data_IF_613017928867
#
_entry.id   IF_613017928867
#
_cell.length_a   1.000
_cell.length_b   1.000
_cell.length_c   1.000
_cell.angle_alpha   90.00
_cell.angle_beta   90.00
_cell.angle_gamma   90.00
#
_symmetry.space_group_name_H-M   'P 1'
#
loop_
_entity.id
_entity.type
_entity.pdbx_description
1 polymer ?
#
# COMPACT_ATOMS: atom_id res chain seq x y z
N UNK A 1 10.15 31.69 -4.24
CA UNK A 1 10.81 30.44 -3.68
C UNK A 1 9.79 29.47 -4.31
N UNK A 2 10.50 28.38 -4.86
CA UNK A 2 9.72 27.03 -5.86
C UNK A 2 10.31 26.31 -4.43
N UNK A 3 9.66 25.60 -3.19
CA UNK A 3 9.54 24.84 -2.13
C UNK A 3 9.37 23.86 -2.82
N UNK A 4 10.84 22.77 -3.29
CA UNK A 4 11.38 21.72 -3.89
C UNK A 4 10.15 20.69 -2.78
N UNK A 5 9.21 19.94 -3.34
CA UNK A 5 8.15 19.20 -3.01
C UNK A 5 9.17 18.17 -3.31
N UNK A 6 9.92 16.90 -2.37
CA UNK A 6 9.94 15.83 -3.14
C UNK A 6 9.64 15.01 -4.59
N UNK A 7 10.14 15.46 -5.79
CA UNK A 7 9.34 14.30 -6.88
C UNK A 7 8.99 13.08 -6.62
N UNK A 8 7.80 12.64 -6.21
CA UNK A 8 7.26 11.54 -6.48
C UNK A 8 7.44 11.39 -7.56
N UNK A 9 8.51 10.39 -7.71
CA UNK A 9 9.64 9.96 -9.36
C UNK A 9 8.57 8.84 -9.30
N UNK A 10 7.51 9.30 -10.38
CA UNK A 10 6.74 7.87 -11.17
C UNK A 10 6.07 6.98 -10.32
N UNK A 11 5.22 7.36 -9.53
CA UNK A 11 4.19 6.06 -8.63
C UNK A 11 3.68 5.12 -9.78
N UNK A 12 3.55 4.01 -9.30
CA UNK A 12 2.84 3.21 -9.87
C UNK A 12 1.39 4.04 -10.10
N UNK A 13 0.68 4.29 -11.35
CA UNK A 13 -0.39 5.30 -12.10
C UNK A 13 -1.63 3.87 -11.37
N UNK A 14 -2.60 3.99 -10.98
CA UNK A 14 -3.95 3.35 -11.10
C UNK A 14 -5.11 4.49 -10.53
N UNK A 15 -6.02 4.93 -11.32
CA UNK A 15 -7.48 5.61 -11.19
C UNK A 15 -8.32 4.55 -10.38
N UNK A 16 -9.01 4.89 -9.77
CA UNK A 16 -10.13 4.53 -8.90
C UNK A 16 -11.20 5.42 -8.29
N UNK A 17 -12.54 4.60 -8.04
CA UNK A 17 -13.33 5.87 -8.13
C UNK A 17 -13.88 5.34 -6.26
N UNK A 18 -14.13 6.36 -6.08
CA UNK A 18 -14.80 6.22 -4.30
C UNK A 18 -16.26 5.79 -4.61
N UNK A 19 -16.97 3.79 -4.06
CA UNK A 19 -17.83 3.55 -3.85
C UNK A 19 -18.64 3.90 -2.55
N UNK A 20 -17.91 3.87 -1.53
CA UNK A 20 -17.51 4.45 0.01
C UNK A 20 -17.41 6.06 0.15
N UNK A 21 -17.83 6.20 1.05
CA UNK A 21 -17.05 7.70 1.97
C UNK A 21 -15.68 7.58 2.19
N UNK A 22 -15.00 6.41 2.26
CA UNK A 22 -13.60 5.79 2.47
C UNK A 22 -13.39 5.06 1.52
N UNK A 23 -11.65 4.69 1.44
CA UNK A 23 -11.12 3.30 0.85
C UNK A 23 -10.69 2.91 2.22
N UNK A 24 -10.65 1.38 2.39
CA UNK A 24 -10.06 0.85 3.53
C UNK A 24 -9.20 0.03 2.71
N UNK A 25 -7.77 0.10 3.27
CA UNK A 25 -6.82 -1.09 3.11
C UNK A 25 -7.08 -1.85 4.41
N UNK A 26 -6.92 -3.40 4.02
CA UNK A 26 -7.16 -4.54 3.94
C UNK A 26 -6.04 -5.47 4.19
N UNK A 27 -5.70 -5.38 5.52
CA UNK A 27 -4.61 -6.44 6.06
C UNK A 27 -4.81 -7.82 6.50
N UNK A 28 -4.57 -8.78 5.71
CA UNK A 28 -5.20 -10.30 5.63
C UNK A 28 -4.23 -11.45 5.84
N UNK A 29 -3.37 -11.44 6.67
CA UNK A 29 -2.46 -12.48 6.48
C UNK A 29 -2.57 -13.97 5.96
N UNK A 30 -4.11 -13.90 6.37
CA UNK A 30 -4.83 -15.55 6.20
C UNK A 30 -5.10 -15.30 4.76
N UNK A 31 -4.79 -14.35 3.71
CA UNK A 31 -5.18 -14.90 2.48
C UNK A 31 -4.63 -14.30 1.70
N UNK A 32 -3.26 -14.87 1.55
CA UNK A 32 -1.87 -14.31 0.77
C UNK A 32 -1.66 -15.77 -0.36
N UNK A 33 -1.20 -14.93 -1.26
CA UNK A 33 -1.07 -16.10 -2.38
C UNK A 33 0.44 -16.84 -1.96
N UNK A 34 1.36 -15.98 -1.27
CA UNK A 34 2.67 -15.92 -1.03
C UNK A 34 2.84 -16.15 0.30
N UNK A 35 3.96 -17.18 0.62
CA UNK A 35 4.11 -17.44 1.59
C UNK A 35 5.00 -16.04 2.72
N UNK A 36 3.88 -15.81 3.72
CA UNK A 36 4.43 -14.07 4.17
C UNK A 36 5.74 -14.71 5.58
N UNK A 37 6.56 -16.14 6.11
CA UNK A 37 6.82 -16.47 6.85
C UNK A 37 8.02 -15.61 7.26
N UNK A 38 8.25 -15.37 8.74
CA UNK A 38 9.25 -14.61 9.29
C UNK A 38 9.38 -13.10 8.84
N UNK A 39 8.05 -12.36 7.83
CA UNK A 39 7.68 -11.17 7.70
C UNK A 39 6.80 -10.70 8.71
N UNK A 40 6.57 -9.52 9.56
CA UNK A 40 5.29 -8.92 9.90
C UNK A 40 4.95 -7.31 9.31
N UNK A 41 3.86 -7.58 8.82
CA UNK A 41 3.29 -6.11 7.94
C UNK A 41 2.48 -5.77 9.19
N UNK A 42 2.47 -4.30 9.66
CA UNK A 42 1.62 -3.36 10.39
C UNK A 42 1.02 -2.52 10.48
N UNK A 43 0.29 -1.95 9.66
CA UNK A 43 -1.06 -0.99 9.44
C UNK A 43 -0.70 0.24 11.11
N UNK A 44 -0.24 1.24 10.89
CA UNK A 44 0.14 1.92 12.00
C UNK A 44 -1.53 2.49 12.48
N UNK A 45 -2.52 2.47 11.77
CA UNK A 45 -3.66 2.82 11.94
C UNK A 45 -5.19 1.58 11.71
N UNK A 46 -6.17 1.53 12.68
CA UNK A 46 -6.82 0.54 12.36
C UNK A 46 -8.36 0.90 12.63
N UNK A 47 -9.67 1.00 12.17
CA UNK A 47 -9.05 0.30 10.90
C UNK A 47 -8.42 1.18 9.98
N UNK A 48 -7.68 0.46 8.17
CA UNK A 48 -6.93 1.79 7.94
C UNK A 48 -7.58 2.14 6.67
N UNK A 49 -8.29 3.25 6.81
CA UNK A 49 -9.24 4.13 6.13
C UNK A 49 -8.40 5.49 5.61
N UNK A 50 -8.88 5.95 4.33
CA UNK A 50 -8.43 7.19 3.71
C UNK A 50 -10.39 7.68 3.41
N UNK A 51 -10.33 8.99 3.83
CA UNK A 51 -11.51 9.17 3.45
C UNK A 51 -11.80 10.41 2.14
N UNK A 52 -12.76 10.17 1.65
CA UNK A 52 -13.35 10.74 0.39
C UNK A 52 -12.97 12.00 0.56
N UNK A 53 -13.83 12.49 1.49
CA UNK A 53 -13.63 13.86 1.80
C UNK A 53 -12.20 14.72 2.64
N UNK A 54 -11.01 14.00 2.81
CA UNK A 54 -10.28 14.31 3.21
C UNK A 54 -8.68 13.69 1.70
N UNK A 55 -9.51 13.24 1.13
CA UNK A 55 -7.97 13.06 -0.49
C UNK A 55 -9.19 14.17 -1.47
N UNK A 56 -10.37 14.44 -1.55
CA UNK A 56 -10.84 15.83 -2.23
C UNK A 56 -10.25 17.17 -1.89
N UNK A 57 -10.22 17.04 -0.54
CA UNK A 57 -10.05 18.21 -0.20
C UNK A 57 -8.27 18.99 -0.26
N UNK A 58 -7.17 17.53 -0.48
CA UNK A 58 -5.86 17.86 -1.09
C UNK A 58 -5.85 18.43 -2.14
N UNK A 59 -6.89 18.13 -3.36
CA UNK A 59 -6.95 18.60 -4.91
C UNK A 59 -7.43 20.02 -4.68
N UNK A 60 -7.91 20.28 -3.20
CA UNK A 60 -8.15 21.80 -3.50
C UNK A 60 -7.31 23.02 -2.36
N UNK A 61 -6.28 23.59 -3.16
CA UNK A 61 -5.36 25.00 -2.74
C UNK A 61 -5.11 24.78 -1.18
N UNK A 62 -5.47 24.50 -0.30
CA UNK A 62 -5.00 24.18 1.17
C UNK A 62 -3.61 23.40 0.70
N UNK A 63 -2.55 23.85 1.87
CA UNK A 63 -1.46 23.12 2.30
C UNK A 63 -1.98 21.59 3.46
N UNK A 64 -3.47 20.85 3.21
CA UNK A 64 -3.64 19.64 3.99
C UNK A 64 -2.28 18.62 3.71
N UNK A 65 -2.34 18.52 4.98
CA UNK A 65 -1.29 16.95 4.89
C UNK A 65 -2.18 15.82 4.23
N UNK A 66 -1.11 15.09 3.21
CA UNK A 66 -1.63 14.40 2.58
C UNK A 66 -2.46 13.04 3.82
N UNK A 67 -3.63 12.54 2.92
CA UNK A 67 -3.93 11.44 3.96
C UNK A 67 -2.79 10.28 4.01
N UNK A 68 -2.22 9.70 4.65
CA UNK A 68 -1.62 8.83 4.69
C UNK A 68 -1.90 7.61 5.39
N UNK A 69 -1.63 6.35 4.90
CA UNK A 69 -1.22 5.18 5.94
C UNK A 69 -0.27 4.37 6.15
N UNK A 70 0.35 4.49 7.01
CA UNK A 70 1.94 4.49 7.34
C UNK A 70 1.41 2.79 7.96
N UNK A 71 2.54 2.19 6.90
CA UNK A 71 2.64 0.78 7.43
C UNK A 71 3.96 0.15 7.70
N UNK A 72 4.36 -0.41 8.87
CA UNK A 72 5.72 -1.08 9.02
C UNK A 72 5.63 -2.61 8.29
N UNK A 73 6.90 -2.61 8.17
CA UNK A 73 7.41 -3.95 7.42
C UNK A 73 8.90 -4.23 8.02
N UNK A 74 8.67 -5.33 9.16
CA UNK A 74 9.33 -5.83 10.02
C UNK A 74 10.00 -7.45 9.56
N UNK A 75 11.11 -8.00 9.65
CA UNK A 75 11.49 -9.15 9.16
C UNK A 75 12.14 -9.67 10.64
N UNK A 76 12.38 -10.83 10.23
CA UNK A 76 12.88 -11.90 11.58
C UNK A 76 13.91 -13.01 10.85
N UNK A 77 14.74 -13.31 11.76
CA UNK A 77 15.75 -14.76 11.24
C UNK A 77 14.86 -16.04 10.17
N UNK A 78 13.79 -15.89 10.30
CA UNK A 78 12.97 -16.99 9.69
C UNK A 78 12.38 -16.34 8.18
N UNK A 79 12.34 -14.95 8.36
CA UNK A 79 12.05 -14.55 6.74
C UNK A 79 12.79 -14.91 5.53
N UNK A 80 11.77 -15.15 4.70
CA UNK A 80 12.03 -15.18 2.99
C UNK A 80 12.61 -14.64 2.41
N UNK A 81 13.42 -14.63 1.77
CA UNK A 81 14.73 -13.69 0.98
C UNK A 81 13.50 -12.38 0.52
N UNK A 82 12.36 -12.69 0.31
CA UNK A 82 11.46 -11.97 -0.86
C UNK A 82 9.94 -12.17 0.25
N UNK A 83 9.69 -10.66 0.25
CA UNK A 83 7.85 -10.53 0.39
C UNK A 83 7.47 -10.25 -0.90
N UNK A 84 6.29 -10.74 -0.88
CA UNK A 84 5.49 -9.84 -1.50
C UNK A 84 3.69 -10.34 -1.21
N UNK A 85 3.33 -8.91 -0.51
CA UNK A 85 1.82 -9.33 0.02
C UNK A 85 1.28 -8.43 -0.67
N UNK A 86 -0.38 -8.76 -0.74
CA UNK A 86 -1.81 -8.06 -1.06
C UNK A 86 -2.16 -7.56 -0.03
N UNK A 87 -2.27 -6.28 0.01
CA UNK A 87 -3.29 -5.68 0.84
C UNK A 87 -4.75 -5.30 -0.29
N UNK A 88 -5.83 -5.96 -0.28
CA UNK A 88 -7.08 -5.57 -0.62
C UNK A 88 -7.12 -3.81 -0.20
N UNK A 89 -7.87 -3.02 -1.46
CA UNK A 89 -8.44 -1.78 -1.52
C UNK A 89 -10.03 -1.91 -1.58
N UNK A 90 -10.36 -1.89 -0.48
CA UNK A 90 -12.16 -1.95 -0.46
C UNK A 90 -12.40 -0.25 -0.34
N UNK A 91 -13.94 -0.56 -0.81
CA UNK A 91 -14.54 0.99 -0.76
C UNK A 91 -14.63 2.12 -1.35
N UNK A 92 -14.46 1.16 -3.12
CA UNK A 92 -13.97 1.59 -4.36
C UNK A 92 -14.60 0.88 -5.55
N UNK A 93 -15.34 1.16 -6.48
CA UNK A 93 -16.11 0.77 -7.40
C UNK A 93 -15.51 -1.11 -8.26
N UNK A 94 -14.33 -0.71 -8.31
CA UNK A 94 -13.46 -1.86 -8.81
C UNK A 94 -12.50 -2.16 -7.80
N UNK A 95 -12.39 -3.64 -7.35
CA UNK A 95 -11.69 -3.91 -6.14
C UNK A 95 -10.04 -4.23 -6.54
N UNK A 96 -9.28 -3.84 -6.12
CA UNK A 96 -7.58 -3.71 -6.60
C UNK A 96 -6.96 -4.30 -5.17
N UNK A 97 -5.78 -5.14 -6.00
CA UNK A 97 -5.15 -5.61 -4.46
C UNK A 97 -3.83 -4.33 -4.90
N UNK A 98 -3.47 -3.92 -3.79
CA UNK A 98 -1.98 -3.45 -3.71
C UNK A 98 -0.92 -4.50 -3.25
N UNK A 99 0.36 -4.56 -4.03
CA UNK A 99 1.27 -5.35 -3.51
C UNK A 99 2.12 -4.70 -2.83
N UNK A 100 2.96 -4.95 -1.43
CA UNK A 100 3.82 -4.84 -1.16
C UNK A 100 4.99 -5.59 -1.35
N UNK A 101 6.38 -4.97 -2.19
CA UNK A 101 7.24 -5.99 -2.34
C UNK A 101 8.20 -6.02 -1.21
N UNK A 102 9.36 -6.49 -1.12
CA UNK A 102 10.34 -6.51 0.61
C UNK A 102 11.13 -7.28 -0.23
N UNK A 103 12.50 -7.10 0.11
CA UNK A 103 13.51 -7.71 0.06
C UNK A 103 14.38 -7.43 1.27
N UNK A 104 15.25 -8.84 1.40
CA UNK A 104 16.53 -8.73 2.65
C UNK A 104 17.32 -8.16 2.24
N UNK A 105 18.08 -7.28 2.11
CA UNK A 105 19.60 -6.93 1.72
C UNK A 105 19.94 -7.24 2.77
N UNK A 106 21.14 -7.85 2.46
CA UNK A 106 22.83 -7.97 2.70
C UNK A 106 23.59 -6.97 2.62
N UNK A 107 23.49 -6.37 3.34
CA UNK A 107 24.75 -5.10 3.76
C UNK A 107 25.61 -5.64 4.68
N UNK A 108 26.55 -5.78 3.89
CA UNK A 108 28.12 -6.27 4.65
C UNK A 108 28.08 -6.16 6.43
N UNK A 109 27.10 -5.89 7.23
CA UNK A 109 27.10 -5.74 8.85
C UNK A 109 25.68 -5.76 8.99
N UNK A 110 24.81 -5.78 8.65
CA UNK A 110 23.28 -5.66 9.11
C UNK A 110 22.52 -6.43 8.00
N UNK A 111 21.42 -7.57 8.14
CA UNK A 111 20.51 -7.32 7.08
C UNK A 111 19.09 -6.97 7.52
N UNK A 112 19.03 -5.95 6.68
CA UNK A 112 17.14 -5.14 6.91
C UNK A 112 16.59 -5.00 5.81
N UNK A 113 15.40 -4.75 6.06
CA UNK A 113 13.95 -5.00 4.68
C UNK A 113 14.32 -3.80 4.52
N UNK A 114 14.38 -3.88 2.75
CA UNK A 114 13.89 -2.84 1.55
C UNK A 114 12.64 -3.30 1.17
N UNK A 115 11.73 -2.54 1.05
CA UNK A 115 10.46 -2.25 0.47
C UNK A 115 11.20 -1.89 -1.03
N UNK A 116 10.93 -2.51 -2.40
CA UNK A 116 10.97 -1.76 -3.17
C UNK A 116 9.20 -1.45 -3.59
N UNK A 117 8.90 -0.46 -4.90
CA UNK A 117 7.21 -0.07 -5.17
C UNK A 117 6.43 -1.06 -5.07
N UNK A 118 5.70 -0.36 -4.73
CA UNK A 118 4.11 -1.47 -4.66
C UNK A 118 3.61 -1.17 -5.87
N UNK A 119 3.31 -2.60 -6.32
CA UNK A 119 2.31 -3.12 -7.27
C UNK A 119 0.63 -3.27 -7.13
N UNK A 120 -0.05 -3.30 -8.21
CA UNK A 120 -1.15 -2.77 -8.14
C UNK A 120 -1.41 -3.76 -9.44
N UNK A 121 -2.58 -4.85 -9.04
CA UNK A 121 -3.25 -5.94 -10.16
C UNK A 121 -4.62 -5.46 -10.17
N UNK A 122 -5.40 -5.03 -10.75
CA UNK A 122 -6.79 -5.04 -11.18
C UNK A 122 -7.56 -5.55 -11.62
N UNK A 123 -8.62 -6.26 -10.92
CA UNK A 123 -9.56 -7.33 -11.03
C UNK A 123 -9.90 -6.52 -12.69
N UNK A 124 -10.20 -8.35 -13.44
CA UNK A 124 -10.83 -8.25 -14.93
C UNK A 124 -12.24 -7.96 -14.65
N UNK A 125 -12.32 -6.90 -15.98
CA UNK A 125 -14.18 -6.65 -15.54
C UNK A 125 -15.16 -7.99 -15.59
N UNK A 126 -16.07 -8.41 -14.37
CA UNK A 126 -16.63 -9.31 -14.46
C UNK A 126 -18.21 -8.66 -15.89
N UNK A 127 -17.55 -9.31 -16.79
CA UNK A 127 -19.10 -9.23 -17.87
C UNK A 127 -20.32 -9.83 -17.56
N UNK A 128 -21.30 -8.78 -17.05
CA UNK A 128 -22.48 -9.72 -16.23
C UNK A 128 -23.30 -10.02 -18.19
N UNK A 129 -23.73 -11.10 -18.11
CA UNK A 129 -24.54 -11.82 -19.35
C UNK A 129 -25.94 -11.57 -18.71
#
# INVERSE_FOLDING_TARGET
FKKNYPKWEEGQDFSFRFKEEYIELHFDDTNQDNSIIGWRIKPLMKPCRLHQRDVEKFAGDDHTRLPLCLITVEDSPEAKETLYYGVLVMGIEEEVTIYIECYLKNTNDVTRPACSRARVDVAAPTERQ
#
